data_IF_900302431021
#
_entry.id   IF_900302431021
#
_cell.length_a   1.000
_cell.length_b   1.000
_cell.length_c   1.000
_cell.angle_alpha   90.00
_cell.angle_beta   90.00
_cell.angle_gamma   90.00
#
_symmetry.space_group_name_H-M   'P 1'
#
loop_
_entity.id
_entity.type
_entity.pdbx_description
1 polymer ?
#
# COMPACT_ATOMS: atom_id res chain seq x y z
N UNK A 1 -14.53 12.60 6.83
CA UNK A 1 -15.04 11.94 8.09
C UNK A 1 -14.84 13.22 8.84
N UNK A 2 -16.36 12.70 9.61
CA UNK A 2 -16.67 14.45 10.47
C UNK A 2 -15.57 14.12 11.67
N UNK A 3 -14.77 14.91 12.10
CA UNK A 3 -13.45 14.79 12.56
C UNK A 3 -14.04 14.80 14.53
N UNK A 4 -15.29 15.78 14.66
CA UNK A 4 -16.15 15.95 15.72
C UNK A 4 -16.60 14.77 16.18
N UNK A 5 -17.16 13.98 15.27
CA UNK A 5 -17.91 12.58 15.41
C UNK A 5 -16.99 11.53 15.70
N UNK A 6 -15.79 11.34 15.13
CA UNK A 6 -14.96 10.76 15.42
C UNK A 6 -14.38 11.07 17.21
N UNK A 7 -14.15 12.11 17.07
CA UNK A 7 -13.43 12.09 18.66
C UNK A 7 -14.58 12.13 19.41
N UNK A 8 -15.90 12.24 19.12
CA UNK A 8 -16.65 12.06 20.69
C UNK A 8 -17.16 10.25 21.03
N UNK A 9 -16.64 9.76 19.47
CA UNK A 9 -17.37 8.69 19.66
C UNK A 9 -15.84 7.60 20.10
N UNK A 10 -14.83 7.80 20.05
CA UNK A 10 -13.51 7.95 20.91
C UNK A 10 -13.14 7.94 22.17
N UNK A 11 -14.06 8.83 22.78
CA UNK A 11 -13.73 9.58 24.09
C UNK A 11 -14.98 8.94 24.62
N UNK A 12 -15.74 8.44 24.11
CA UNK A 12 -16.93 7.53 24.97
C UNK A 12 -16.70 6.13 24.75
N UNK A 13 -16.33 5.75 24.02
CA UNK A 13 -14.92 4.31 24.21
C UNK A 13 -14.32 4.20 25.25
N UNK A 14 -13.40 4.78 24.75
CA UNK A 14 -12.14 4.77 26.02
C UNK A 14 -13.16 5.03 27.26
N UNK A 15 -13.97 5.90 27.66
CA UNK A 15 -14.36 5.74 29.02
C UNK A 15 -14.82 4.51 29.70
N UNK A 16 -15.86 4.06 28.74
CA UNK A 16 -16.29 2.42 28.66
C UNK A 16 -15.30 1.61 29.05
N UNK A 17 -14.21 1.37 28.43
CA UNK A 17 -13.30 0.40 28.70
C UNK A 17 -12.50 0.64 29.87
N UNK A 18 -11.76 1.69 30.37
CA UNK A 18 -11.65 2.05 31.50
C UNK A 18 -12.76 1.76 32.96
N UNK A 19 -14.19 1.43 32.81
CA UNK A 19 -14.75 1.57 33.32
C UNK A 19 -15.06 -0.09 33.11
N UNK A 20 -14.96 -0.90 32.50
CA UNK A 20 -15.09 -1.93 32.43
C UNK A 20 -13.72 -2.82 32.78
N UNK A 21 -12.70 -2.27 32.62
CA UNK A 21 -11.28 -2.86 33.39
C UNK A 21 -11.40 -2.69 35.07
N UNK A 22 -11.37 -1.41 35.23
CA UNK A 22 -12.03 -1.09 36.81
C UNK A 22 -13.23 -2.21 37.50
N UNK A 23 -14.06 -2.89 36.54
CA UNK A 23 -14.76 -3.89 36.98
C UNK A 23 -14.00 -5.37 37.48
N UNK A 24 -13.43 -5.75 36.06
CA UNK A 24 -13.07 -6.96 35.97
C UNK A 24 -11.65 -7.38 36.79
N UNK A 25 -10.90 -6.74 37.39
CA UNK A 25 -9.66 -6.25 37.55
C UNK A 25 -9.46 -5.84 38.97
N UNK A 26 -10.52 -5.06 39.49
CA UNK A 26 -10.63 -4.34 41.34
C UNK A 26 -11.21 -5.02 42.26
N UNK A 27 -10.79 -4.74 43.33
CA UNK A 27 -11.45 -5.71 44.63
C UNK A 27 -12.59 -6.05 44.20
N UNK A 28 -13.19 -7.44 44.86
CA UNK A 28 -14.21 -8.53 44.04
C UNK A 28 -14.88 -8.48 42.96
N UNK A 29 -13.92 -8.32 41.77
CA UNK A 29 -13.81 -8.86 40.66
C UNK A 29 -14.20 -10.41 40.72
N UNK A 30 -15.17 -10.65 39.67
CA UNK A 30 -15.54 -12.14 39.64
C UNK A 30 -14.58 -13.26 39.16
N UNK A 31 -13.95 -14.18 40.00
CA UNK A 31 -13.21 -15.13 39.81
C UNK A 31 -13.61 -15.98 38.42
N UNK A 32 -13.02 -16.26 37.58
CA UNK A 32 -13.21 -17.16 35.98
C UNK A 32 -13.81 -18.55 37.48
N UNK A 33 -13.18 -19.19 38.21
CA UNK A 33 -12.98 -20.36 39.06
C UNK A 33 -13.07 -20.41 40.33
N UNK A 34 -14.13 -21.30 40.98
CA UNK A 34 -13.44 -21.72 42.62
C UNK A 34 -12.49 -21.76 42.68
N UNK A 35 -11.55 -20.97 43.80
CA UNK A 35 -10.11 -21.57 43.85
C UNK A 35 -9.15 -20.92 43.18
N UNK A 36 -9.55 -20.09 42.00
CA UNK A 36 -8.32 -19.01 41.26
C UNK A 36 -7.98 -18.37 42.97
N UNK A 37 -6.20 -18.33 42.86
CA UNK A 37 -5.52 -17.50 43.27
C UNK A 37 -5.82 -15.80 43.15
N UNK A 38 -5.67 -15.16 43.90
CA UNK A 38 -5.24 -13.53 43.92
C UNK A 38 -4.37 -13.27 42.59
N UNK A 39 -3.88 -13.81 41.89
CA UNK A 39 -3.01 -13.15 41.07
C UNK A 39 -2.66 -11.76 39.75
N UNK A 40 -1.50 -11.57 40.08
CA UNK A 40 -1.19 -10.24 38.98
C UNK A 40 -2.02 -10.38 37.99
N UNK A 41 -2.08 -9.78 37.11
CA UNK A 41 -3.18 -9.28 35.82
C UNK A 41 -1.98 -9.30 34.33
N UNK A 42 -2.04 -10.63 34.34
CA UNK A 42 -1.36 -11.43 33.11
C UNK A 42 -1.94 -10.41 32.03
N UNK A 43 -0.69 -10.28 30.97
CA UNK A 43 -0.55 -9.30 30.05
C UNK A 43 -1.46 -9.67 28.66
N UNK A 44 -1.85 -10.87 28.90
CA UNK A 44 -2.84 -11.41 27.99
C UNK A 44 -4.16 -10.88 28.42
N UNK A 45 -4.47 -10.57 29.96
CA UNK A 45 -5.74 -10.28 29.80
C UNK A 45 -5.59 -8.87 29.68
N UNK A 46 -4.69 -8.22 29.80
CA UNK A 46 -4.95 -6.25 29.40
C UNK A 46 -4.98 -6.42 28.06
N UNK A 47 -4.02 -7.43 27.25
CA UNK A 47 -4.26 -7.33 25.47
C UNK A 47 -5.58 -7.48 25.39
N UNK A 48 -6.15 -8.97 25.87
CA UNK A 48 -7.84 -8.83 24.97
C UNK A 48 -8.79 -8.13 25.42
N UNK A 49 -8.63 -7.60 27.22
CA UNK A 49 -9.77 -6.50 27.42
C UNK A 49 -9.80 -5.02 27.45
N UNK A 50 -8.60 -5.01 27.28
CA UNK A 50 -8.36 -3.16 26.99
C UNK A 50 -7.95 -2.91 25.15
N UNK A 51 -6.56 -3.51 25.58
CA UNK A 51 -5.79 -2.86 24.30
C UNK A 51 -6.03 -3.48 23.24
N UNK A 52 -7.14 -4.15 22.85
CA UNK A 52 -7.41 -4.72 21.06
C UNK A 52 -8.87 -4.02 21.15
N UNK A 53 -9.32 -3.46 22.03
CA UNK A 53 -10.58 -2.43 21.62
C UNK A 53 -10.43 -1.22 21.57
N UNK A 54 -9.27 -0.99 22.78
CA UNK A 54 -8.37 0.38 22.37
C UNK A 54 -7.94 0.41 20.72
N UNK A 55 -7.37 -0.65 20.25
CA UNK A 55 -6.85 -0.23 18.47
C UNK A 55 -8.35 -0.09 17.92
N UNK A 56 -9.04 -0.98 18.02
CA UNK A 56 -10.17 -1.11 17.41
C UNK A 56 -11.20 0.36 17.05
N UNK A 57 -11.10 0.83 18.65
CA UNK A 57 -11.86 2.21 18.45
C UNK A 57 -10.63 3.37 17.77
N UNK A 58 -9.50 3.10 17.74
CA UNK A 58 -8.60 4.21 17.42
C UNK A 58 -8.55 3.70 15.87
N UNK A 59 -9.51 2.35 15.33
CA UNK A 59 -9.80 2.53 13.92
C UNK A 59 -8.96 1.33 13.39
N UNK A 60 -7.99 0.66 14.09
CA UNK A 60 -6.98 -0.86 13.54
C UNK A 60 -7.94 -1.73 13.65
N UNK A 61 -7.83 -2.66 12.46
CA UNK A 61 -8.29 -3.43 12.39
C UNK A 61 -7.51 -4.69 12.99
N UNK A 62 -7.77 -5.79 13.93
CA UNK A 62 -7.21 -6.51 13.96
C UNK A 62 -7.35 -8.22 13.40
N UNK A 63 -6.57 -8.49 13.70
CA UNK A 63 -7.09 -10.81 13.17
C UNK A 63 -6.22 -10.29 11.71
N UNK A 64 -6.35 -11.52 11.18
CA UNK A 64 -5.99 -12.48 10.13
C UNK A 64 -5.51 -11.12 8.69
N UNK A 65 -6.99 -10.74 8.11
CA UNK A 65 -7.00 -9.88 7.57
C UNK A 65 -7.34 -8.27 7.71
N UNK A 66 -6.71 -7.74 8.77
CA UNK A 66 -6.61 -6.44 9.75
C UNK A 66 -5.51 -5.99 8.81
N UNK A 67 -5.24 -4.34 9.55
CA UNK A 67 -4.12 -3.72 9.13
C UNK A 67 -3.44 -3.40 10.47
N UNK A 68 -3.45 -4.43 12.13
CA UNK A 68 -3.05 -4.46 12.87
C UNK A 68 -2.41 -6.17 12.57
N UNK A 69 -1.28 -6.48 12.68
CA UNK A 69 -1.01 -8.27 13.48
C UNK A 69 -0.57 -7.95 15.15
N UNK A 70 -1.21 -8.89 15.33
CA UNK A 70 -0.90 -9.54 16.61
C UNK A 70 0.02 -10.57 16.66
N UNK A 71 0.84 -10.40 18.11
CA UNK A 71 2.02 -11.27 18.03
C UNK A 71 2.92 -11.51 16.47
N UNK A 72 3.39 -10.60 16.25
CA UNK A 72 3.55 -10.10 14.64
C UNK A 72 5.45 -10.84 14.74
N UNK A 73 5.50 -11.61 14.04
CA UNK A 73 7.00 -12.40 13.88
C UNK A 73 7.37 -11.87 12.67
N UNK A 74 8.98 -10.95 12.94
CA UNK A 74 9.72 -10.73 12.45
C UNK A 74 11.43 -11.49 12.54
N UNK A 75 11.43 -11.99 11.29
CA UNK A 75 12.65 -13.03 11.26
C UNK A 75 13.83 -11.86 10.69
N UNK A 76 14.21 -11.63 11.62
CA UNK A 76 16.29 -10.90 10.86
C UNK A 76 16.87 -12.56 11.21
N UNK A 77 17.98 -12.47 11.79
CA UNK A 77 18.64 -13.39 12.57
C UNK A 77 18.13 -14.28 13.72
N UNK A 78 17.35 -13.47 14.72
CA UNK A 78 16.65 -14.40 15.26
C UNK A 78 15.34 -13.65 15.11
N UNK A 79 14.23 -14.59 15.29
CA UNK A 79 12.71 -14.48 15.27
C UNK A 79 12.61 -13.46 16.42
N UNK A 80 12.25 -11.85 16.33
CA UNK A 80 11.66 -11.13 17.49
C UNK A 80 9.93 -11.09 17.05
N UNK A 81 9.70 -11.22 18.69
CA UNK A 81 8.35 -11.28 18.65
C UNK A 81 7.48 -9.60 19.07
N UNK A 82 6.83 -8.87 18.89
CA UNK A 82 5.87 -7.64 18.79
C UNK A 82 4.84 -7.85 19.22
N UNK A 83 3.76 -7.13 20.05
CA UNK A 83 2.61 -7.45 20.84
C UNK A 83 1.93 -7.31 19.81
N UNK A 84 1.89 -5.94 19.20
CA UNK A 84 1.06 -5.83 17.85
C UNK A 84 2.11 -4.38 16.95
N UNK A 85 1.47 -4.75 15.66
CA UNK A 85 2.25 -4.28 14.69
C UNK A 85 1.44 -3.64 12.97
N UNK A 86 0.96 -2.25 13.63
CA UNK A 86 0.15 -1.15 12.46
C UNK A 86 1.13 -1.49 11.43
N UNK A 87 0.37 -1.69 10.34
CA UNK A 87 0.85 -1.63 8.80
C UNK A 87 -0.03 -0.92 7.79
N UNK A 88 0.72 -0.48 6.78
CA UNK A 88 0.08 0.38 5.68
C UNK A 88 -0.72 -0.26 4.86
N UNK A 89 -1.90 -0.06 3.97
CA UNK A 89 -2.83 -0.74 3.75
C UNK A 89 -1.71 -1.15 2.05
N UNK A 90 -0.85 -0.08 1.20
CA UNK A 90 -0.67 -0.69 0.24
C UNK A 90 1.16 -1.31 0.33
N UNK A 91 1.60 -0.67 0.93
CA UNK A 91 2.84 -1.53 1.20
C UNK A 91 3.16 -2.81 2.08
N UNK A 92 2.18 -2.92 3.65
CA UNK A 92 2.29 -3.50 4.79
C UNK A 92 3.78 -2.67 5.31
N UNK A 93 4.23 -2.01 4.90
CA UNK A 93 5.29 -1.50 5.76
C UNK A 93 4.78 -1.28 7.46
N UNK A 94 5.89 -1.62 8.75
CA UNK A 94 5.49 -1.04 10.00
C UNK A 94 5.21 -0.09 9.65
N UNK A 95 3.98 0.86 10.59
CA UNK A 95 4.08 2.00 10.92
C UNK A 95 4.29 2.42 12.72
N UNK A 96 3.59 1.18 13.03
CA UNK A 96 3.09 1.50 14.59
C UNK A 96 3.04 0.92 15.00
N UNK A 97 4.00 0.42 16.45
CA UNK A 97 4.46 -0.60 17.14
C UNK A 97 3.92 -0.45 18.50
N UNK A 98 3.18 -1.35 19.18
CA UNK A 98 2.60 -1.47 20.21
C UNK A 98 3.59 -2.56 21.15
N UNK A 99 3.82 -1.84 22.26
CA UNK A 99 4.68 -3.13 23.18
C UNK A 99 3.56 -3.10 24.51
N UNK A 100 2.86 -4.13 24.53
CA UNK A 100 2.36 -4.33 25.91
C UNK A 100 2.60 -4.52 27.34
N UNK A 101 1.91 -4.28 28.25
CA UNK A 101 2.29 -5.36 29.69
C UNK A 101 1.26 -5.28 30.05
N UNK A 102 1.40 -5.99 31.38
CA UNK A 102 -0.02 -6.91 31.91
C UNK A 102 0.12 -4.77 33.17
N UNK A 103 -1.49 -5.23 33.60
CA UNK A 103 -2.30 -3.95 33.87
C UNK A 103 -1.53 -3.59 35.08
N UNK A 104 -0.98 -4.33 36.06
CA UNK A 104 -0.33 -4.01 37.32
C UNK A 104 0.95 -3.24 37.46
N UNK A 105 1.66 -3.04 36.04
CA UNK A 105 3.03 -2.83 35.90
C UNK A 105 3.17 -1.31 36.51
N UNK A 106 3.83 -0.86 36.81
CA UNK A 106 4.11 0.26 37.57
C UNK A 106 4.54 1.11 36.54
N UNK A 107 4.22 2.40 36.86
CA UNK A 107 4.53 3.68 36.37
C UNK A 107 6.20 4.03 36.23
N UNK A 108 6.55 4.56 35.11
CA UNK A 108 8.07 5.13 35.41
C UNK A 108 8.51 5.32 36.71
N UNK A 109 9.78 4.77 37.53
CA UNK A 109 10.08 4.77 38.42
C UNK A 109 11.31 4.66 38.61
N UNK A 110 12.19 5.53 39.32
CA UNK A 110 13.91 5.64 39.83
C UNK A 110 14.40 4.30 40.26
N UNK A 111 15.58 3.80 39.89
CA UNK A 111 16.42 2.50 40.74
C UNK A 111 16.81 3.05 41.99
N UNK A 112 16.53 4.70 42.87
CA UNK A 112 17.21 4.89 43.55
C UNK A 112 16.20 6.01 44.19
N UNK A 113 16.84 6.23 45.47
CA UNK A 113 16.04 7.33 46.10
C UNK A 113 16.32 8.46 46.07
N UNK A 114 17.41 9.18 45.75
CA UNK A 114 18.06 10.68 45.13
C UNK A 114 17.40 10.64 43.94
N UNK A 115 17.14 9.94 42.71
CA UNK A 115 16.28 10.19 41.40
C UNK A 115 14.97 9.76 41.99
N UNK A 116 14.19 9.51 42.65
CA UNK A 116 12.98 8.54 43.05
C UNK A 116 11.69 9.95 43.22
N UNK A 117 12.39 11.76 42.85
CA UNK A 117 11.94 13.05 43.11
C UNK A 117 12.09 14.09 41.75
N UNK A 118 13.02 12.99 41.09
CA UNK A 118 13.06 13.67 39.17
C UNK A 118 11.31 13.12 39.07
N UNK A 119 11.09 14.60 37.83
CA UNK A 119 9.92 14.39 36.64
C UNK A 119 10.11 13.13 35.86
N UNK A 120 8.79 12.71 35.87
CA UNK A 120 8.84 11.42 34.87
C UNK A 120 9.50 11.26 33.86
N UNK A 121 9.19 12.34 32.87
CA UNK A 121 9.44 13.22 31.72
C UNK A 121 11.10 13.38 32.11
N UNK A 122 11.78 13.69 32.66
CA UNK A 122 13.03 13.95 32.86
C UNK A 122 13.94 12.32 33.06
N UNK A 123 13.23 11.52 33.44
CA UNK A 123 13.47 10.48 34.05
C UNK A 123 13.42 9.09 33.23
N UNK A 124 12.60 9.46 32.09
CA UNK A 124 12.41 8.85 30.70
C UNK A 124 13.27 8.97 29.71
N UNK A 125 13.71 10.22 29.44
CA UNK A 125 15.17 10.45 28.74
C UNK A 125 16.13 10.15 29.01
N UNK A 126 16.55 10.26 30.59
CA UNK A 126 18.00 9.59 30.97
C UNK A 126 17.86 7.73 30.81
N UNK A 127 16.95 7.53 30.93
CA UNK A 127 16.84 6.19 30.67
C UNK A 127 17.19 5.69 29.37
N UNK A 128 15.89 6.55 28.33
CA UNK A 128 16.26 6.30 26.82
C UNK A 128 17.78 6.76 26.59
N UNK A 129 18.77 7.36 27.14
CA UNK A 129 20.06 7.91 26.80
C UNK A 129 20.92 7.13 27.27
N UNK A 130 20.67 6.02 28.22
CA UNK A 130 21.40 5.31 28.95
C UNK A 130 21.18 3.94 28.24
N UNK A 131 20.14 3.38 27.59
CA UNK A 131 19.93 2.59 26.32
C UNK A 131 20.82 2.47 24.75
N UNK A 132 20.65 3.89 24.84
CA UNK A 132 21.03 4.48 23.35
C UNK A 132 22.66 4.06 23.75
N UNK A 133 22.98 4.43 24.78
CA UNK A 133 24.93 4.34 25.06
C UNK A 133 25.28 2.87 24.95
N UNK A 134 24.20 1.81 25.36
CA UNK A 134 24.44 0.37 26.06
C UNK A 134 24.67 0.42 27.19
N UNK A 135 23.96 1.09 28.31
CA UNK A 135 24.07 0.63 29.29
C UNK A 135 23.70 -0.55 30.08
N UNK A 136 24.39 -0.79 30.63
CA UNK A 136 23.55 -2.16 31.53
C UNK A 136 22.81 -2.27 32.51
N UNK A 137 22.00 -3.06 33.40
CA UNK A 137 20.60 -2.60 33.93
C UNK A 137 20.70 -2.18 35.32
N UNK A 138 22.07 -2.65 35.95
CA UNK A 138 22.20 -2.61 37.08
C UNK A 138 22.66 -1.21 37.25
N UNK A 139 23.04 -0.52 36.15
CA UNK A 139 23.41 0.77 36.47
C UNK A 139 22.09 2.02 35.87
N UNK A 140 21.30 1.71 35.56
CA UNK A 140 19.85 1.75 34.90
C UNK A 140 19.19 2.99 35.94
N UNK A 141 18.98 4.43 35.65
CA UNK A 141 18.26 5.92 36.26
C UNK A 141 16.97 4.89 36.59
N UNK A 142 16.56 4.17 35.88
CA UNK A 142 15.38 3.48 36.11
C UNK A 142 15.49 2.04 36.58
N UNK A 143 14.38 1.71 37.04
CA UNK A 143 14.16 0.18 37.74
C UNK A 143 14.43 -0.78 36.55
N UNK A 144 14.57 -1.99 36.91
CA UNK A 144 15.40 -3.05 36.19
C UNK A 144 14.12 -3.38 34.89
N UNK A 145 12.76 -3.39 35.53
CA UNK A 145 12.22 -3.90 34.04
C UNK A 145 11.65 -2.66 33.15
N UNK A 146 11.30 -1.22 33.80
CA UNK A 146 11.40 -0.47 32.65
C UNK A 146 12.78 -0.32 31.82
N UNK A 147 14.25 -0.47 32.51
CA UNK A 147 15.16 -0.92 31.44
C UNK A 147 15.11 -1.84 30.27
N UNK A 148 14.81 -3.41 30.80
CA UNK A 148 13.72 -4.09 29.66
C UNK A 148 13.08 -3.68 28.70
N UNK A 149 12.10 -2.79 29.23
CA UNK A 149 11.24 -2.34 28.02
C UNK A 149 11.52 -1.76 26.97
N UNK A 150 12.25 -0.64 27.22
CA UNK A 150 13.10 0.05 26.96
C UNK A 150 14.38 -0.10 25.84
N UNK A 151 14.80 -1.28 26.48
CA UNK A 151 15.74 -1.92 25.66
C UNK A 151 15.27 -2.71 24.39
N UNK A 152 13.76 -3.15 24.89
CA UNK A 152 13.11 -3.97 23.79
C UNK A 152 12.76 -3.00 22.76
N UNK A 153 12.15 -1.87 23.36
CA UNK A 153 11.30 -0.81 22.27
C UNK A 153 12.49 -0.46 21.60
N UNK A 154 13.84 -0.29 22.24
CA UNK A 154 15.12 0.28 20.69
C UNK A 154 15.06 -0.43 19.83
N UNK A 155 15.35 -2.00 20.17
CA UNK A 155 15.69 -3.07 19.58
C UNK A 155 14.54 -3.58 18.36
N UNK A 156 13.16 -3.14 18.31
CA UNK A 156 12.58 -3.16 17.28
C UNK A 156 12.78 -1.74 16.46
N UNK A 157 12.46 -0.85 16.85
CA UNK A 157 13.02 0.46 16.09
C UNK A 157 14.11 0.10 15.37
N UNK A 158 15.73 0.12 16.06
CA UNK A 158 16.60 -0.54 15.16
C UNK A 158 15.68 -1.49 13.75
N UNK A 159 15.85 -2.62 14.25
CA UNK A 159 15.83 -3.91 13.99
C UNK A 159 14.25 -3.47 12.05
N UNK A 160 13.57 -3.05 12.76
CA UNK A 160 12.62 -2.55 11.11
C UNK A 160 13.72 -1.39 10.50
N UNK A 161 13.78 -0.43 11.14
CA UNK A 161 14.98 0.99 10.27
C UNK A 161 15.70 0.02 9.24
N UNK A 162 16.54 -1.37 10.17
CA UNK A 162 17.72 -1.82 9.39
C UNK A 162 17.44 -3.06 8.24
N UNK A 163 15.84 -3.06 8.48
CA UNK A 163 15.34 -4.49 7.36
C UNK A 163 14.53 -3.40 6.28
N UNK A 164 14.06 -2.31 6.67
CA UNK A 164 13.39 -2.44 5.92
C UNK A 164 13.67 -0.52 4.82
N UNK A 165 14.74 0.33 5.84
CA UNK A 165 15.21 1.47 5.50
C UNK A 165 14.46 2.62 6.07
N UNK A 166 12.84 2.43 6.42
CA UNK A 166 12.01 3.05 6.18
C UNK A 166 11.66 3.94 7.96
N UNK A 167 11.20 4.81 8.27
CA UNK A 167 10.96 5.24 9.97
C UNK A 167 9.69 4.89 10.30
N UNK A 168 9.95 4.21 11.47
CA UNK A 168 8.40 3.99 12.50
C UNK A 168 7.92 5.18 12.55
N UNK A 169 6.52 5.55 12.33
CA UNK A 169 5.46 6.58 12.90
C UNK A 169 5.25 7.12 14.24
N UNK A 170 5.11 5.84 14.50
CA UNK A 170 4.86 5.94 16.32
C UNK A 170 5.42 4.24 17.00
N UNK A 171 5.56 4.59 18.31
CA UNK A 171 5.44 3.39 19.21
C UNK A 171 4.63 3.88 20.07
N UNK A 172 3.71 2.65 20.92
CA UNK A 172 3.37 3.09 22.07
C UNK A 172 3.89 2.04 23.06
N UNK A 173 4.37 2.30 24.30
CA UNK A 173 4.71 1.24 25.62
C UNK A 173 3.78 1.40 26.09
N UNK A 174 3.03 0.81 26.72
CA UNK A 174 1.59 0.83 27.42
C UNK A 174 1.64 -0.40 28.52
N UNK A 175 0.93 -0.45 29.61
CA UNK A 175 0.14 -1.02 30.34
C UNK A 175 -1.76 -1.26 30.74
N UNK A 176 -2.14 -0.80 30.19
CA UNK A 176 -3.42 -0.16 30.13
C UNK A 176 -3.39 0.97 31.06
N UNK A 177 -2.56 1.06 32.52
CA UNK A 177 -2.94 2.07 33.13
C UNK A 177 -2.14 3.60 32.93
N UNK A 178 -0.96 2.84 31.98
CA UNK A 178 -0.46 4.60 31.77
C UNK A 178 0.38 3.77 30.06
N UNK A 179 0.50 5.04 29.84
CA UNK A 179 0.50 5.27 28.28
C UNK A 179 2.20 5.83 28.24
N UNK A 180 3.13 5.74 27.14
CA UNK A 180 4.41 6.10 26.83
C UNK A 180 4.08 6.23 25.16
N UNK A 181 3.55 7.58 25.05
CA UNK A 181 3.91 7.50 22.96
C UNK A 181 4.46 8.22 22.93
N UNK A 182 5.54 7.41 21.81
CA UNK A 182 6.93 8.41 21.22
C UNK A 182 6.57 8.82 20.09
N UNK A 183 6.16 10.07 19.59
CA UNK A 183 6.03 10.66 18.26
C UNK A 183 6.88 10.09 16.55
N UNK A 184 8.64 10.64 17.43
CA UNK A 184 9.53 9.97 16.52
C UNK A 184 10.29 9.18 17.09
N UNK A 185 10.07 7.51 16.61
CA UNK A 185 10.52 6.60 17.40
C UNK A 185 12.32 6.58 16.75
N UNK A 186 12.15 6.43 15.58
CA UNK A 186 13.68 6.88 15.17
C UNK A 186 14.82 7.92 15.51
N UNK A 187 13.99 9.06 16.01
CA UNK A 187 14.53 10.68 16.28
C UNK A 187 15.18 10.13 18.02
N UNK A 188 14.30 9.62 18.51
CA UNK A 188 14.19 9.71 20.47
C UNK A 188 15.26 8.18 20.18
N UNK A 189 14.93 7.23 19.54
CA UNK A 189 15.76 6.15 20.04
C UNK A 189 16.93 6.02 18.94
N UNK A 190 17.13 6.20 18.05
CA UNK A 190 18.63 6.37 17.04
C UNK A 190 19.08 7.58 16.86
N UNK A 191 18.68 8.46 17.19
CA UNK A 191 19.36 9.97 16.80
C UNK A 191 20.31 10.54 17.65
N UNK A 192 20.93 10.43 17.38
CA UNK A 192 22.76 10.91 17.75
C UNK A 192 22.58 11.95 18.89
N UNK A 193 21.65 12.52 18.47
CA UNK A 193 20.89 14.16 19.59
C UNK A 193 20.17 13.58 20.80
N UNK A 194 20.22 13.78 22.28
CA UNK A 194 19.60 13.83 23.67
C UNK A 194 18.00 13.81 22.60
N UNK A 195 17.02 12.72 23.25
CA UNK A 195 15.86 12.41 23.13
C UNK A 195 15.11 13.75 23.56
N UNK A 196 14.30 14.60 22.32
CA UNK A 196 13.21 15.78 22.65
C UNK A 196 12.04 15.33 23.53
N UNK A 197 11.86 16.13 24.68
CA UNK A 197 10.86 15.83 25.48
C UNK A 197 9.85 15.72 24.67
N UNK A 198 9.50 16.99 23.68
CA UNK A 198 8.05 17.34 23.28
C UNK A 198 7.84 15.67 22.52
N UNK A 199 8.83 15.10 21.87
CA UNK A 199 8.37 13.92 21.56
C UNK A 199 7.88 12.61 22.38
N UNK A 200 7.97 12.94 23.68
CA UNK A 200 7.82 11.92 24.53
C UNK A 200 6.07 12.40 25.23
N UNK A 201 5.07 11.87 24.91
CA UNK A 201 4.16 12.03 25.84
C UNK A 201 3.82 10.72 26.83
N UNK A 202 3.36 11.20 27.96
CA UNK A 202 3.13 10.62 29.28
C UNK A 202 1.94 10.61 29.80
N UNK A 203 1.69 9.85 29.87
CA UNK A 203 0.15 9.52 30.17
C UNK A 203 -0.57 8.45 31.32
N UNK A 204 -1.57 8.76 31.79
CA UNK A 204 -2.07 7.49 33.21
C UNK A 204 -3.42 7.80 32.93
N UNK A 205 -4.32 6.49 33.23
CA UNK A 205 -5.45 6.25 33.02
C UNK A 205 -6.88 7.33 33.44
N UNK A 206 -6.05 8.10 34.38
CA UNK A 206 -7.15 9.41 34.94
C UNK A 206 -6.74 10.34 33.27
N UNK A 207 -5.89 10.53 32.47
CA UNK A 207 -5.57 11.60 32.07
C UNK A 207 -6.86 11.03 30.80
N UNK A 208 -6.90 9.58 30.42
CA UNK A 208 -6.72 9.27 29.25
C UNK A 208 -8.30 10.10 28.60
N UNK A 209 -9.48 9.95 29.09
CA UNK A 209 -10.62 10.81 28.87
C UNK A 209 -10.70 12.31 28.93
N UNK A 210 -9.96 12.56 29.29
CA UNK A 210 -9.79 14.41 29.36
C UNK A 210 -8.44 14.59 28.21
N UNK A 211 -7.82 13.79 27.62
CA UNK A 211 -7.32 13.91 26.80
C UNK A 211 -6.95 13.21 25.31
N UNK A 212 -8.14 12.72 25.61
CA UNK A 212 -8.86 11.75 24.64
C UNK A 212 -8.86 11.69 22.77
N UNK A 213 -8.90 13.12 22.49
CA UNK A 213 -8.63 13.77 21.80
C UNK A 213 -7.21 13.76 20.86
N UNK A 214 -6.19 14.35 22.13
CA UNK A 214 -4.77 14.16 21.73
C UNK A 214 -4.19 12.35 21.46
N UNK A 215 -5.25 11.44 22.23
CA UNK A 215 -3.93 10.06 22.18
C UNK A 215 -5.29 9.79 20.68
N UNK A 216 -6.20 10.30 20.46
CA UNK A 216 -6.74 10.21 18.75
C UNK A 216 -5.85 10.47 17.73
N UNK A 217 -5.32 11.76 17.94
CA UNK A 217 -4.19 12.52 17.38
C UNK A 217 -3.40 11.83 16.96
N UNK A 218 -2.72 11.11 18.23
CA UNK A 218 -1.36 10.35 17.82
C UNK A 218 -1.04 9.36 17.40
N UNK A 219 -2.57 8.30 17.93
CA UNK A 219 -2.50 6.70 18.01
C UNK A 219 -3.56 6.40 16.86
N UNK A 220 -4.52 7.16 16.23
CA UNK A 220 -5.53 6.56 15.25
C UNK A 220 -4.97 6.46 14.06
N UNK A 221 -5.49 5.60 13.51
CA UNK A 221 -5.13 5.05 12.49
C UNK A 221 -4.91 6.09 11.33
N UNK A 222 -6.12 6.69 10.93
CA UNK A 222 -6.16 7.74 10.12
C UNK A 222 -5.19 8.76 10.59
N UNK A 223 -4.53 9.36 11.28
CA UNK A 223 -3.56 10.00 11.27
C UNK A 223 -2.22 9.52 11.26
N UNK A 224 -2.15 8.12 11.70
CA UNK A 224 -0.46 7.36 11.14
C UNK A 224 -0.56 7.12 9.93
N UNK A 225 -1.76 6.17 9.44
CA UNK A 225 -1.88 5.95 8.06
C UNK A 225 -2.53 6.71 7.03
N UNK A 226 -1.08 7.64 6.02
CA UNK A 226 -1.45 8.64 5.06
C UNK A 226 -2.38 8.07 4.62
N UNK A 227 -3.49 7.97 4.39
CA UNK A 227 -5.04 7.60 3.32
C UNK A 227 -4.71 8.37 2.06
N UNK A 228 -3.93 7.72 1.25
CA UNK A 228 -3.93 8.38 -0.04
C UNK A 228 -4.90 8.45 -0.52
N UNK A 229 -6.24 9.42 -1.43
CA UNK A 229 -6.73 8.51 -2.39
C UNK A 229 -5.91 7.44 -3.46
N UNK A 230 -6.63 6.58 -4.00
CA UNK A 230 -6.43 5.57 -4.68
C UNK A 230 -6.17 6.60 -6.26
N UNK A 231 -6.58 7.25 -6.91
CA UNK A 231 -6.75 8.78 -7.58
C UNK A 231 -6.99 9.52 -7.33
N UNK A 232 -6.15 10.91 -7.72
CA UNK A 232 -5.74 12.10 -7.56
C UNK A 232 -6.71 13.01 -8.76
N UNK A 233 -7.40 14.08 -8.49
CA UNK A 233 -7.25 15.09 -9.35
C UNK A 233 -6.15 15.90 -9.42
N UNK A 234 -5.17 16.40 -10.68
CA UNK A 234 -4.05 16.99 -10.70
C UNK A 234 -4.03 18.43 -9.34
N UNK A 235 -5.25 18.85 -9.29
CA UNK A 235 -5.74 19.97 -8.10
C UNK A 235 -5.11 19.64 -6.61
N UNK A 236 -5.12 18.17 -6.56
CA UNK A 236 -5.40 17.76 -5.47
C UNK A 236 -3.51 16.95 -5.19
N UNK A 237 -3.33 16.93 -6.10
CA UNK A 237 -1.47 16.76 -6.23
C UNK A 237 -0.45 17.31 -5.19
N UNK A 238 -0.84 18.90 -4.81
CA UNK A 238 -0.01 19.55 -3.61
C UNK A 238 -0.13 19.43 -2.42
N UNK A 239 -1.10 18.54 -1.78
CA UNK A 239 -1.66 17.76 -0.71
C UNK A 239 -1.00 16.54 -0.21
N UNK A 240 -0.46 15.93 -1.59
CA UNK A 240 0.58 15.17 -0.96
C UNK A 240 1.55 14.79 -1.71
N UNK A 241 2.04 15.62 -2.21
CA UNK A 241 3.57 15.82 -2.86
C UNK A 241 4.09 17.05 -3.17
N UNK A 242 5.09 17.03 -2.71
CA UNK A 242 6.22 19.02 -2.37
C UNK A 242 6.87 18.55 -3.69
N UNK A 243 6.82 20.35 -4.40
CA UNK A 243 7.82 19.18 -5.65
C UNK A 243 8.83 19.22 -5.42
N UNK A 244 10.45 19.03 -4.28
CA UNK A 244 11.16 18.15 -3.83
C UNK A 244 11.28 16.43 -3.73
N UNK A 245 9.78 16.04 -3.36
CA UNK A 245 9.39 14.59 -3.24
C UNK A 245 9.29 14.14 -4.36
N UNK A 246 9.38 14.52 -5.53
CA UNK A 246 8.49 13.76 -7.10
C UNK A 246 9.95 13.00 -7.23
N UNK A 247 10.20 11.89 -7.29
CA UNK A 247 11.15 10.98 -7.87
C UNK A 247 11.30 10.96 -9.43
N UNK A 248 9.80 10.49 -9.74
CA UNK A 248 9.53 10.27 -11.80
C UNK A 248 8.49 10.38 -11.75
N UNK A 249 8.20 10.83 -12.66
CA UNK A 249 6.74 11.01 -13.56
C UNK A 249 6.54 9.50 -14.63
N UNK A 250 5.39 9.09 -14.52
CA UNK A 250 5.19 8.32 -15.58
C UNK A 250 4.13 8.67 -16.65
N UNK A 251 3.46 8.29 -17.62
CA UNK A 251 2.34 8.39 -18.24
C UNK A 251 1.87 6.91 -17.88
N UNK A 252 0.65 7.01 -17.73
CA UNK A 252 -0.39 5.69 -17.78
C UNK A 252 -1.34 5.70 -18.27
N UNK A 253 -2.34 4.75 -18.28
CA UNK A 253 -4.21 4.52 -18.73
C UNK A 253 -4.60 4.14 -17.42
N UNK A 254 -5.62 4.49 -17.33
CA UNK A 254 -7.03 3.82 -16.74
C UNK A 254 -7.92 3.25 -18.20
N UNK A 255 -7.78 1.82 -18.11
CA UNK A 255 -8.45 1.52 -19.05
C UNK A 255 -9.65 0.56 -18.72
N UNK A 256 -11.12 0.77 -19.13
CA UNK A 256 -12.34 0.19 -18.80
C UNK A 256 -12.86 -0.67 -19.91
N UNK A 257 -13.08 -1.76 -19.38
CA UNK A 257 -13.62 -2.58 -20.39
C UNK A 257 -14.93 -2.80 -19.81
N UNK A 258 -15.90 -2.78 -21.17
CA UNK A 258 -17.27 -2.61 -20.93
C UNK A 258 -17.79 -3.86 -21.75
N UNK A 259 -18.86 -4.27 -21.19
CA UNK A 259 -20.01 -5.68 -22.74
C UNK A 259 -20.94 -4.43 -22.84
N UNK A 260 -21.14 -3.75 -24.14
CA UNK A 260 -21.93 -3.20 -24.37
C UNK A 260 -23.37 -4.20 -25.09
N UNK A 261 -24.64 -3.51 -25.04
CA UNK A 261 -25.69 -4.12 -25.42
C UNK A 261 -26.50 -4.84 -24.09
N UNK A 262 -27.50 -5.68 -25.08
CA UNK A 262 -28.53 -6.53 -24.29
C UNK A 262 -28.06 -7.80 -23.74
N UNK A 263 -28.23 -8.49 -22.46
CA UNK A 263 -27.61 -9.56 -22.11
C UNK A 263 -28.66 -10.73 -22.66
N UNK A 264 -29.42 -10.52 -23.09
CA UNK A 264 -30.22 -11.23 -24.37
C UNK A 264 -29.55 -11.49 -25.55
N UNK A 265 -28.66 -10.60 -25.83
CA UNK A 265 -28.60 -10.61 -27.79
C UNK A 265 -26.95 -11.00 -27.29
N UNK A 266 -25.76 -11.15 -28.37
CA UNK A 266 -24.50 -11.00 -28.67
C UNK A 266 -23.90 -9.93 -28.26
N UNK A 267 -23.71 -9.20 -26.83
CA UNK A 267 -22.88 -8.09 -26.32
C UNK A 267 -21.75 -7.87 -27.41
N UNK A 268 -21.30 -6.17 -27.45
CA UNK A 268 -20.21 -6.23 -28.19
C UNK A 268 -19.28 -5.36 -27.26
N UNK A 269 -17.96 -6.06 -27.31
CA UNK A 269 -16.82 -4.88 -26.62
C UNK A 269 -16.74 -3.28 -26.33
N UNK A 270 -16.58 -2.64 -25.58
CA UNK A 270 -15.86 -1.23 -25.57
C UNK A 270 -15.39 -1.35 -24.62
N UNK A 271 -13.73 -0.70 -25.44
CA UNK A 271 -12.59 -0.17 -23.96
C UNK A 271 -12.81 1.25 -24.15
N UNK A 272 -12.67 1.42 -22.93
CA UNK A 272 -12.44 3.14 -22.84
C UNK A 272 -11.62 3.37 -22.01
N UNK A 273 -10.76 4.23 -22.70
CA UNK A 273 -9.31 4.99 -21.97
C UNK A 273 -9.19 6.16 -21.52
N UNK A 274 -8.28 6.05 -21.00
CA UNK A 274 -8.63 7.55 -20.09
C UNK A 274 -7.11 7.84 -19.65
N UNK A 275 -6.31 8.84 -20.21
CA UNK A 275 -4.85 9.24 -19.70
C UNK A 275 -4.71 9.86 -18.10
N UNK A 276 -4.06 8.94 -17.55
CA UNK A 276 -3.24 9.14 -16.57
C UNK A 276 -2.08 9.10 -16.75
N UNK A 277 -1.03 9.78 -15.31
CA UNK A 277 -0.20 10.52 -14.74
C UNK A 277 0.21 10.03 -13.71
N UNK A 278 1.18 8.66 -13.13
CA UNK A 278 1.50 8.37 -12.15
C UNK A 278 2.83 9.03 -11.93
N UNK A 279 3.01 8.97 -10.84
CA UNK A 279 3.77 10.20 -9.86
C UNK A 279 4.53 9.07 -9.13
N UNK A 280 5.65 9.13 -9.06
CA UNK A 280 6.79 8.33 -7.87
C UNK A 280 7.19 9.25 -7.17
N UNK A 281 7.03 9.41 -5.74
CA UNK A 281 7.38 9.82 -4.84
C UNK A 281 8.83 9.39 -4.46
N UNK A 282 10.24 10.19 -3.73
CA UNK A 282 11.43 9.35 -3.11
C UNK A 282 11.18 8.65 -2.14
N UNK A 283 10.05 8.03 -1.42
CA UNK A 283 9.53 7.39 -0.33
C UNK A 283 8.83 6.14 -1.05
N UNK A 284 8.92 5.61 -2.90
CA UNK A 284 8.43 4.53 -3.03
C UNK A 284 7.29 4.96 -3.20
N UNK A 285 6.36 5.56 -2.74
CA UNK A 285 4.37 6.01 -2.69
C UNK A 285 4.52 6.18 -4.17
N UNK A 286 3.53 5.23 -5.32
CA UNK A 286 3.14 5.80 -6.38
C UNK A 286 1.47 6.31 -6.39
N UNK A 287 1.15 7.75 -6.98
CA UNK A 287 -0.16 8.30 -6.95
C UNK A 287 0.16 7.90 -8.22
N UNK A 288 -1.78 7.43 -8.18
CA UNK A 288 -2.30 7.69 -10.02
C UNK A 288 -3.24 9.21 -9.77
N UNK A 289 -2.66 9.81 -11.01
CA UNK A 289 -3.47 11.27 -11.59
C UNK A 289 -4.43 11.17 -12.79
N UNK A 290 -5.51 11.34 -12.34
CA UNK A 290 -6.85 11.22 -13.17
C UNK A 290 -7.51 12.67 -13.81
N UNK A 291 -7.38 12.88 -14.98
CA UNK A 291 -8.68 13.85 -15.27
C UNK A 291 -9.85 13.39 -15.39
N UNK A 292 -10.91 14.13 -14.40
CA UNK A 292 -12.39 13.66 -15.21
C UNK A 292 -13.05 13.80 -16.16
N UNK A 293 -13.43 12.62 -16.78
CA UNK A 293 -14.33 12.94 -18.33
C UNK A 293 -14.72 11.78 -18.43
N UNK A 294 -15.53 11.56 -19.53
CA UNK A 294 -16.17 10.27 -19.81
C UNK A 294 -15.78 9.00 -20.59
N UNK A 295 -14.37 9.40 -20.87
CA UNK A 295 -13.27 8.25 -21.26
C UNK A 295 -13.37 8.23 -22.70
N UNK A 296 -11.97 7.55 -23.74
CA UNK A 296 -12.52 7.94 -24.96
C UNK A 296 -12.27 6.65 -25.28
N UNK A 297 -13.44 6.19 -26.52
CA UNK A 297 -13.60 4.96 -26.55
C UNK A 297 -12.68 4.67 -27.54
N UNK A 298 -12.11 3.55 -27.76
CA UNK A 298 -11.31 2.63 -28.15
C UNK A 298 -11.93 2.29 -30.01
N UNK A 299 -11.50 2.80 -31.02
CA UNK A 299 -12.74 2.94 -32.39
C UNK A 299 -12.36 1.06 -32.78
N UNK A 300 -13.45 0.76 -33.40
CA UNK A 300 -13.62 -0.61 -34.10
C UNK A 300 -12.51 -0.72 -35.70
N UNK A 301 -12.61 0.91 -36.49
CA UNK A 301 -11.86 0.63 -37.67
C UNK A 301 -10.75 0.97 -37.41
N UNK A 302 -9.74 0.39 -38.14
CA UNK A 302 -8.68 0.89 -38.12
C UNK A 302 -8.22 2.10 -38.74
N UNK A 303 -8.60 2.54 -39.51
CA UNK A 303 -8.37 3.97 -39.96
C UNK A 303 -8.99 4.49 -39.10
N UNK A 304 -9.31 4.45 -38.08
CA UNK A 304 -9.56 5.48 -37.14
C UNK A 304 -8.81 5.36 -35.86
N UNK A 305 -8.01 4.10 -35.72
CA UNK A 305 -7.19 3.97 -34.71
C UNK A 305 -5.97 5.42 -34.40
N UNK A 306 -5.17 5.58 -35.45
CA UNK A 306 -4.20 6.70 -35.80
C UNK A 306 -4.94 7.76 -34.91
N UNK A 307 -5.67 8.45 -35.68
CA UNK A 307 -6.67 9.51 -35.20
C UNK A 307 -7.00 9.77 -33.11
N UNK A 308 -7.99 8.23 -32.77
CA UNK A 308 -7.76 8.12 -31.66
C UNK A 308 -6.74 8.54 -30.58
N UNK A 309 -5.42 7.53 -31.53
CA UNK A 309 -4.18 7.80 -30.57
C UNK A 309 -3.52 8.87 -30.59
N UNK A 310 -3.23 9.90 -31.51
CA UNK A 310 -3.44 11.40 -31.59
C UNK A 310 -3.98 11.82 -30.42
N UNK A 311 -5.43 11.49 -30.60
CA UNK A 311 -6.35 12.16 -29.34
C UNK A 311 -6.08 12.01 -28.00
N UNK A 312 -5.94 10.76 -27.54
CA UNK A 312 -5.11 10.47 -26.46
C UNK A 312 -3.47 10.67 -26.09
N UNK A 313 -3.06 11.24 -27.29
CA UNK A 313 -1.43 11.82 -26.96
C UNK A 313 -2.22 13.14 -26.37
N UNK A 314 -2.72 14.19 -27.06
CA UNK A 314 -3.10 15.27 -26.32
C UNK A 314 -3.38 15.75 -24.95
N UNK A 315 -4.38 14.63 -25.20
CA UNK A 315 -5.06 15.05 -23.38
C UNK A 315 -4.14 14.37 -22.55
N UNK A 316 -3.32 13.46 -22.91
CA UNK A 316 -1.69 12.71 -22.15
C UNK A 316 -0.84 14.22 -21.98
N UNK A 317 -0.73 14.81 -22.73
CA UNK A 317 0.14 15.98 -22.21
C UNK A 317 -0.81 17.14 -21.76
N UNK A 318 -1.78 17.67 -22.13
CA UNK A 318 -2.41 18.37 -21.74
C UNK A 318 -2.36 18.16 -19.58
N UNK A 319 -2.99 16.96 -19.47
CA UNK A 319 -2.91 16.12 -17.92
C UNK A 319 -1.15 16.71 -17.25
N UNK A 320 -0.73 16.49 -18.39
CA UNK A 320 1.14 16.00 -17.44
C UNK A 320 1.22 17.60 -17.55
N UNK A 321 1.02 18.72 -18.16
CA UNK A 321 1.17 20.16 -18.03
C UNK A 321 0.45 20.22 -16.65
N UNK A 322 -0.85 20.27 -16.78
CA UNK A 322 -1.66 20.66 -15.57
C UNK A 322 -1.12 19.93 -14.15
N UNK A 323 -0.63 18.58 -14.17
CA UNK A 323 0.31 18.10 -13.26
C UNK A 323 1.17 19.05 -12.88
N UNK A 324 2.73 19.61 -13.73
CA UNK A 324 3.63 20.05 -13.79
C UNK A 324 3.09 21.52 -12.85
N UNK A 325 1.89 22.22 -13.25
CA UNK A 325 1.33 23.48 -13.11
C UNK A 325 1.13 23.67 -11.66
N UNK A 326 0.11 22.32 -11.11
CA UNK A 326 0.36 21.97 -9.83
C UNK A 326 1.10 21.94 -8.44
N UNK A 327 2.30 20.88 -9.14
CA UNK A 327 3.70 20.56 -8.33
C UNK A 327 4.46 21.79 -8.42
N UNK A 328 4.26 22.50 -9.35
CA UNK A 328 5.50 23.53 -9.33
C UNK A 328 6.83 23.12 -9.80
N UNK A 329 6.96 22.31 -10.80
CA UNK A 329 8.22 21.32 -10.72
C UNK A 329 8.00 20.49 -12.32
N UNK A 330 8.65 20.86 -13.18
CA UNK A 330 8.89 20.01 -14.47
C UNK A 330 9.88 19.06 -14.65
N UNK A 331 9.36 17.97 -14.29
CA UNK A 331 10.30 16.77 -14.43
C UNK A 331 9.86 16.16 -15.36
N UNK A 332 10.71 15.16 -16.25
CA UNK A 332 10.57 14.34 -17.52
C UNK A 332 10.21 12.96 -16.89
N UNK A 333 8.93 12.68 -17.98
CA UNK A 333 8.50 11.03 -18.55
C UNK A 333 9.71 9.95 -18.29
N UNK A 334 9.73 8.99 -17.71
CA UNK A 334 10.86 8.20 -17.29
C UNK A 334 9.90 6.83 -18.15
N UNK A 335 10.83 6.24 -18.20
CA UNK A 335 10.50 5.30 -19.22
C UNK A 335 9.92 3.72 -18.28
N UNK A 336 9.57 2.83 -19.56
CA UNK A 336 8.81 1.65 -18.56
C UNK A 336 9.69 1.04 -17.86
N UNK A 337 11.35 0.57 -18.32
CA UNK A 337 11.64 -0.01 -17.27
C UNK A 337 12.61 0.19 -16.39
N UNK A 338 12.11 1.65 -15.82
CA UNK A 338 12.75 2.63 -14.55
C UNK A 338 11.09 2.35 -13.76
N UNK A 339 9.80 1.44 -14.33
CA UNK A 339 9.51 1.88 -13.28
C UNK A 339 9.51 0.39 -12.45
N UNK A 340 8.99 0.85 -10.77
CA UNK A 340 9.37 -0.19 -10.07
C UNK A 340 8.33 -0.84 -9.81
N UNK A 341 7.19 -1.05 -10.56
CA UNK A 341 5.99 -1.41 -10.63
C UNK A 341 5.05 -1.51 -9.62
N UNK A 342 3.41 -1.89 -10.08
CA UNK A 342 2.48 -1.77 -8.70
C UNK A 342 2.79 -2.74 -7.60
N UNK A 343 2.77 -2.43 -6.61
CA UNK A 343 2.91 -3.18 -5.29
C UNK A 343 1.51 -4.33 -5.61
N UNK A 344 1.96 -5.12 -5.37
CA UNK A 344 0.62 -6.59 -5.10
C UNK A 344 -0.33 -6.55 -4.01
N UNK A 345 -1.53 -6.20 -4.24
CA UNK A 345 -2.42 -5.62 -3.48
C UNK A 345 -3.17 -7.33 -2.27
N UNK A 346 -2.74 -7.22 -1.01
CA UNK A 346 -3.20 -8.15 -0.29
C UNK A 346 -1.82 -9.39 0.22
N UNK A 347 -2.45 -9.91 1.02
CA UNK A 347 -1.69 -11.00 1.89
C UNK A 347 -0.22 -11.53 0.99
N UNK A 348 -0.14 -11.70 -0.36
CA UNK A 348 0.91 -12.49 -0.84
C UNK A 348 1.88 -11.17 -1.48
N UNK A 349 1.85 -10.11 -0.67
CA UNK A 349 3.23 -9.67 -0.54
C UNK A 349 4.30 -10.02 -0.24
N UNK A 350 4.19 -11.08 0.23
CA UNK A 350 5.82 -11.73 1.04
C UNK A 350 7.00 -11.70 0.04
N UNK A 351 6.63 -11.60 -1.09
CA UNK A 351 8.27 -11.07 -2.11
C UNK A 351 7.80 -10.12 -2.78
N UNK A 352 8.76 -9.54 -3.72
CA UNK A 352 8.55 -8.44 -4.22
C UNK A 352 8.66 -9.19 -5.87
N UNK A 353 7.69 -8.95 -6.91
CA UNK A 353 7.63 -10.08 -7.85
C UNK A 353 8.64 -10.04 -8.57
N UNK A 354 9.06 -10.67 -9.09
CA UNK A 354 10.52 -11.18 -10.16
C UNK A 354 10.42 -10.20 -11.14
N UNK A 355 9.26 -9.49 -11.66
CA UNK A 355 9.42 -8.51 -12.64
C UNK A 355 8.21 -7.73 -12.38
N UNK A 356 8.77 -6.39 -12.56
CA UNK A 356 7.58 -5.37 -12.11
C UNK A 356 6.09 -4.79 -13.02
N UNK A 357 5.18 -5.42 -12.19
CA UNK A 357 3.57 -5.02 -12.24
C UNK A 357 3.65 -4.22 -12.75
N UNK A 358 2.87 -4.32 -14.18
CA UNK A 358 2.69 -2.77 -15.22
C UNK A 358 1.60 -2.54 -15.42
N UNK A 359 0.67 -3.37 -14.60
CA UNK A 359 -0.76 -3.00 -14.41
C UNK A 359 -1.33 -3.75 -12.67
N UNK A 360 -2.20 -2.28 -12.48
CA UNK A 360 -2.66 -2.66 -11.38
C UNK A 360 -4.20 -2.66 -10.90
N UNK A 361 -5.07 -3.96 -11.04
CA UNK A 361 -5.85 -4.90 -10.82
C UNK A 361 -6.58 -3.46 -10.11
N UNK A 362 -7.97 -2.58 -10.71
CA UNK A 362 -8.74 -1.65 -9.27
C UNK A 362 -9.79 -2.39 -8.92
N UNK A 363 -9.43 -2.73 -7.87
CA UNK A 363 -10.06 -3.72 -6.96
C UNK A 363 -11.10 -3.14 -6.51
N UNK A 364 -11.48 -2.06 -6.63
CA UNK A 364 -13.15 -1.46 -6.31
C UNK A 364 -14.02 -1.88 -7.83
N UNK A 365 -13.52 -2.21 -8.93
CA UNK A 365 -14.38 -2.42 -9.97
C UNK A 365 -14.05 -3.46 -10.93
N UNK A 366 -14.77 -4.29 -11.17
CA UNK A 366 -13.96 -5.70 -12.05
C UNK A 366 -14.06 -5.11 -13.64
N UNK A 367 -13.03 -5.46 -14.56
CA UNK A 367 -12.85 -4.89 -15.54
C UNK A 367 -11.94 -3.40 -16.15
N UNK A 368 -11.55 -2.95 -14.96
CA UNK A 368 -11.33 -1.68 -14.43
C UNK A 368 -9.08 -1.82 -14.05
N UNK A 369 -8.62 -0.86 -14.89
CA UNK A 369 -7.33 -1.64 -14.63
C UNK A 369 -6.20 -0.12 -14.90
N UNK A 370 -5.19 0.05 -14.03
CA UNK A 370 -4.34 1.20 -14.36
C UNK A 370 -3.44 0.37 -15.01
N UNK A 371 -2.90 0.64 -16.01
CA UNK A 371 -1.81 0.55 -17.09
C UNK A 371 -0.57 1.43 -17.03
N UNK A 372 0.71 0.73 -16.56
CA UNK A 372 1.75 2.28 -16.75
C UNK A 372 2.78 2.12 -18.54
N UNK A 373 2.26 3.14 -18.93
CA UNK A 373 2.83 3.02 -20.18
C UNK A 373 4.03 4.06 -20.08
N UNK A 374 4.69 4.59 -18.95
CA UNK A 374 6.03 4.76 -19.36
C UNK A 374 6.29 5.86 -20.00
N UNK A 375 7.02 6.13 -21.23
CA UNK A 375 7.21 7.51 -21.82
C UNK A 375 6.22 7.33 -22.91
N UNK A 376 5.03 6.33 -23.22
CA UNK A 376 4.34 6.43 -24.25
C UNK A 376 3.16 6.76 -23.71
N UNK A 377 2.10 6.92 -24.53
CA UNK A 377 1.11 7.67 -23.97
C UNK A 377 -0.28 6.76 -24.29
N UNK A 378 0.05 6.00 -25.15
CA UNK A 378 -0.71 4.69 -25.59
C UNK A 378 -0.16 3.33 -25.50
N UNK A 379 -1.23 2.06 -24.37
CA UNK A 379 -0.22 0.95 -24.85
C UNK A 379 -0.65 0.17 -26.38
N UNK A 380 -1.05 0.90 -27.29
CA UNK A 380 -1.06 0.21 -28.92
C UNK A 380 -0.14 1.60 -29.68
N UNK A 381 0.55 0.40 -30.39
CA UNK A 381 1.12 1.11 -31.51
C UNK A 381 0.22 1.81 -32.74
N UNK A 382 0.97 2.90 -33.40
CA UNK A 382 0.16 3.43 -34.65
C UNK A 382 -0.21 1.94 -35.80
N UNK A 383 0.87 1.27 -35.73
CA UNK A 383 1.04 0.55 -36.80
C UNK A 383 2.26 -0.24 -36.40
N UNK A 384 1.67 -1.74 -36.43
CA UNK A 384 2.73 -2.59 -35.68
C UNK A 384 3.86 -2.59 -36.30
N UNK A 385 4.91 -3.07 -35.53
CA UNK A 385 6.64 -3.10 -35.68
C UNK A 385 6.91 -3.69 -36.79
N UNK A 386 6.36 -5.14 -37.19
CA UNK A 386 6.29 -5.44 -38.43
C UNK A 386 4.86 -5.47 -39.08
N UNK A 387 5.03 -4.82 -40.21
CA UNK A 387 4.15 -4.64 -41.14
C UNK A 387 4.65 -4.73 -42.77
N UNK A 388 3.77 -5.38 -43.91
CA UNK A 388 2.68 -6.26 -43.17
C UNK A 388 3.13 -7.48 -42.55
N UNK A 389 2.37 -7.74 -42.08
CA UNK A 389 2.20 -9.79 -41.26
C UNK A 389 1.29 -10.54 -41.72
N UNK A 390 1.28 -11.59 -42.64
CA UNK A 390 0.41 -12.13 -43.22
C UNK A 390 -0.66 -12.99 -42.02
N UNK A 391 -0.05 -12.82 -40.52
CA UNK A 391 -0.60 -13.48 -39.73
C UNK A 391 -2.02 -12.59 -38.63
N UNK A 392 -1.73 -11.35 -38.99
CA UNK A 392 -2.91 -10.74 -39.05
C UNK A 392 -4.32 -11.47 -39.63
N UNK A 393 -4.38 -12.05 -40.22
CA UNK A 393 -5.63 -13.29 -40.87
C UNK A 393 -5.20 -14.55 -40.65
N UNK A 394 -6.55 -15.27 -40.80
CA UNK A 394 -6.43 -16.82 -40.17
C UNK A 394 -6.18 -17.20 -41.72
N UNK A 395 -6.61 -16.50 -42.88
CA UNK A 395 -5.80 -17.03 -44.16
C UNK A 395 -4.71 -17.28 -43.93
N UNK A 396 -3.49 -16.51 -43.65
CA UNK A 396 -1.83 -16.40 -43.35
C UNK A 396 -1.89 -17.63 -42.54
N UNK A 397 -2.35 -17.80 -40.91
CA UNK A 397 -2.19 -18.87 -40.45
C UNK A 397 -2.81 -20.42 -41.17
N UNK A 398 -3.57 -20.12 -41.69
CA UNK A 398 -4.06 -21.05 -42.31
C UNK A 398 -3.26 -22.41 -42.93
N UNK A 399 -2.21 -21.18 -44.31
CA UNK A 399 -1.67 -21.88 -44.94
C UNK A 399 -0.18 -22.14 -44.30
N UNK A 400 -0.10 -21.88 -42.73
CA UNK A 400 1.07 -22.28 -42.36
C UNK A 400 0.74 -23.79 -40.99
N UNK A 401 -0.86 -23.65 -41.16
CA UNK A 401 -1.14 -25.06 -40.32
C UNK A 401 -1.20 -23.85 -38.82
N UNK A 402 -0.70 -22.77 -38.04
CA UNK A 402 -0.64 -22.19 -37.40
C UNK A 402 -2.27 -21.33 -37.03
N UNK A 403 -3.27 -21.78 -37.10
CA UNK A 403 -4.26 -21.47 -37.35
C UNK A 403 -4.84 -20.95 -35.86
N UNK A 404 -5.87 -20.16 -35.18
CA UNK A 404 -6.81 -20.21 -34.34
C UNK A 404 -8.06 -21.79 -34.04
N UNK A 405 -7.62 -21.62 -32.82
CA UNK A 405 -8.86 -22.88 -33.09
C UNK A 405 -10.58 -22.23 -32.85
N UNK A 406 -10.54 -20.89 -33.04
CA UNK A 406 -11.81 -20.00 -32.91
C UNK A 406 -12.43 -20.17 -34.11
N UNK A 407 -11.23 -20.74 -35.44
CA UNK A 407 -11.38 -20.17 -36.62
C UNK A 407 -11.53 -18.47 -36.75
N UNK A 408 -12.23 -18.02 -38.24
CA UNK A 408 -11.88 -16.79 -38.76
C UNK A 408 -12.91 -15.90 -38.00
N UNK A 409 -11.98 -14.87 -36.94
CA UNK A 409 -12.80 -14.00 -35.85
C UNK A 409 -13.16 -12.78 -36.50
N UNK A 410 -14.62 -13.16 -37.29
CA UNK A 410 -15.60 -11.76 -37.86
C UNK A 410 -15.83 -11.12 -37.13
N UNK A 411 -16.21 -10.91 -35.61
CA UNK A 411 -16.85 -10.49 -34.53
C UNK A 411 -16.40 -10.26 -33.85
N UNK A 412 -16.49 -9.53 -33.01
CA UNK A 412 -15.71 -8.64 -31.51
C UNK A 412 -16.78 -9.16 -30.61
N UNK A 413 -15.86 -9.99 -29.57
CA UNK A 413 -16.55 -10.88 -28.68
C UNK A 413 -16.21 -10.48 -26.92
N UNK A 414 -17.00 -10.40 -26.21
CA UNK A 414 -16.85 -9.97 -24.98
C UNK A 414 -16.09 -11.04 -23.89
N UNK A 415 -16.08 -12.47 -24.45
CA UNK A 415 -15.26 -14.02 -23.94
C UNK A 415 -15.40 -14.38 -24.82
N UNK A 416 -14.17 -15.83 -24.55
CA UNK A 416 -13.90 -16.66 -25.18
C UNK A 416 -13.99 -16.66 -26.66
N UNK A 417 -12.72 -16.09 -27.04
CA UNK A 417 -11.40 -15.27 -26.65
C UNK A 417 -12.56 -13.74 -26.37
N UNK A 418 -11.79 -12.96 -25.10
CA UNK A 418 -11.94 -11.67 -25.21
C UNK A 418 -11.16 -11.18 -26.80
N UNK A 419 -12.22 -10.77 -27.48
CA UNK A 419 -11.17 -9.81 -29.30
C UNK A 419 -12.24 -8.76 -29.24
N UNK A 420 -11.27 -7.80 -29.24
CA UNK A 420 -11.35 -6.41 -29.83
C UNK A 420 -10.87 -5.90 -31.30
N UNK A 421 -9.88 -6.22 -31.96
CA UNK A 421 -9.55 -6.12 -33.19
C UNK A 421 -9.97 -7.77 -33.34
N UNK A 422 -10.45 -7.86 -34.79
CA UNK A 422 -11.14 -8.92 -35.58
C UNK A 422 -9.97 -9.30 -37.10
N UNK A 423 -10.13 -10.34 -37.37
CA UNK A 423 -9.64 -10.83 -38.46
C UNK A 423 -8.98 -9.40 -39.74
N UNK A 424 -8.08 -9.67 -40.90
CA UNK A 424 -7.55 -9.07 -41.15
C UNK A 424 -7.19 -7.65 -40.64
N UNK A 425 -7.72 -6.99 -39.46
CA UNK A 425 -7.04 -6.14 -38.79
C UNK A 425 -5.85 -6.07 -38.39
N UNK A 426 -4.87 -4.61 -38.82
CA UNK A 426 -3.52 -4.78 -37.97
C UNK A 426 -3.03 -5.05 -36.92
N UNK A 427 -3.85 -4.70 -35.79
CA UNK A 427 -3.87 -4.94 -34.64
C UNK A 427 -4.45 -6.24 -34.07
N UNK A 428 -4.61 -7.38 -34.79
CA UNK A 428 -4.94 -8.55 -34.55
C UNK A 428 -4.11 -9.30 -34.62
N UNK A 429 -3.74 -10.89 -33.87
CA UNK A 429 -3.28 -11.93 -34.52
C UNK A 429 -3.95 -12.79 -34.26
N UNK A 430 -4.30 -14.03 -35.50
CA UNK A 430 -4.81 -15.49 -35.31
C UNK A 430 -3.73 -16.11 -35.16
N UNK A 431 -2.35 -16.09 -35.04
CA UNK A 431 -1.56 -17.22 -34.72
C UNK A 431 -2.06 -17.90 -33.89
N UNK A 432 -2.13 -19.16 -33.49
CA UNK A 432 -2.69 -20.16 -32.57
C UNK A 432 -1.21 -20.05 -31.42
N UNK A 433 0.24 -20.57 -31.70
CA UNK A 433 1.50 -20.52 -31.08
C UNK A 433 1.37 -18.83 -30.44
N UNK A 434 1.25 -18.31 -30.87
CA UNK A 434 1.42 -16.77 -30.36
C UNK A 434 0.64 -16.44 -29.07
N UNK A 435 -0.42 -17.19 -29.76
CA UNK A 435 -1.77 -16.79 -28.24
C UNK A 435 -1.43 -18.28 -27.30
N UNK A 436 -0.90 -19.32 -27.67
CA UNK A 436 -0.69 -20.01 -26.53
C UNK A 436 0.33 -19.44 -25.49
N UNK A 437 1.39 -18.57 -26.13
CA UNK A 437 2.20 -18.35 -25.22
C UNK A 437 2.43 -16.88 -24.39
N UNK A 438 0.45 -16.38 -24.86
CA UNK A 438 0.90 -14.86 -24.46
C UNK A 438 0.15 -15.74 -22.96
N UNK A 439 -0.51 -16.66 -23.28
CA UNK A 439 -1.46 -17.07 -21.71
C UNK A 439 -0.75 -16.61 -19.82
N UNK A 440 0.75 -16.89 -20.04
CA UNK A 440 1.42 -16.75 -19.35
C UNK A 440 2.64 -15.28 -18.73
N UNK A 441 2.15 -14.39 -19.32
CA UNK A 441 3.14 -12.90 -19.94
C UNK A 441 2.43 -11.75 -20.70
N UNK A 442 1.79 -11.95 -21.24
CA UNK A 442 0.93 -10.52 -21.81
C UNK A 442 0.17 -9.78 -20.67
N UNK A 443 0.79 -8.71 -20.72
CA UNK A 443 0.35 -7.42 -19.68
C UNK A 443 -1.10 -7.27 -20.17
N UNK A 444 -1.72 -7.74 -21.03
CA UNK A 444 -2.94 -6.59 -21.85
C UNK A 444 -4.07 -8.06 -21.94
N UNK A 445 -3.64 -8.96 -21.79
CA UNK A 445 -4.83 -10.26 -21.84
C UNK A 445 -5.89 -10.42 -21.49
N UNK A 446 -6.30 -9.89 -20.42
CA UNK A 446 -7.16 -9.55 -19.81
C UNK A 446 -8.57 -8.44 -19.79
N UNK A 447 -7.47 -7.75 -21.33
CA UNK A 447 -8.46 -6.31 -21.75
C UNK A 447 -8.80 -7.00 -23.51
N UNK A 448 -7.76 -7.91 -24.23
CA UNK A 448 -8.06 -8.16 -25.30
C UNK A 448 -6.46 -9.67 -25.88
N UNK A 449 -7.13 -11.15 -26.27
CA UNK A 449 -6.52 -11.68 -26.12
C UNK A 449 -5.59 -11.89 -27.20
N UNK A 450 -6.31 -11.14 -28.46
CA UNK A 450 -5.87 -11.08 -30.07
C UNK A 450 -5.33 -10.20 -30.28
N UNK A 451 -4.90 -9.42 -29.30
CA UNK A 451 -4.15 -8.15 -30.05
C UNK A 451 -2.44 -8.61 -30.46
N UNK A 452 -2.42 -7.97 -31.31
CA UNK A 452 -1.05 -8.48 -31.92
C UNK A 452 0.74 -8.37 -30.93
N UNK A 453 1.48 -8.66 -30.77
CA UNK A 453 2.28 -8.18 -29.88
C UNK A 453 3.27 -7.26 -30.63
N UNK A 454 3.33 -7.21 -32.16
CA UNK A 454 4.07 -5.89 -32.74
C UNK A 454 2.66 -5.24 -32.76
N UNK A 455 1.77 -4.87 -32.50
CA UNK A 455 1.18 -3.71 -32.07
C UNK A 455 1.06 -2.67 -30.54
N UNK A 456 1.51 -3.24 -29.77
CA UNK A 456 1.81 -3.34 -28.52
C UNK A 456 3.02 -2.51 -27.73
N UNK A 457 3.26 -1.84 -27.38
CA UNK A 457 4.17 -1.13 -26.32
C UNK A 457 4.72 -2.00 -25.48
N UNK A 458 4.65 -2.67 -25.02
CA UNK A 458 4.59 -4.41 -23.71
C UNK A 458 5.85 -4.99 -24.30
N UNK A 459 5.65 -5.13 -25.90
CA UNK A 459 6.49 -6.52 -26.55
C UNK A 459 7.58 -6.67 -25.73
N UNK A 460 8.87 -5.74 -25.85
CA UNK A 460 10.04 -5.79 -24.72
C UNK A 460 10.02 -6.42 -23.63
N UNK A 461 9.05 -6.48 -22.79
CA UNK A 461 8.36 -6.64 -21.30
C UNK A 461 7.77 -8.09 -21.22
N UNK A 462 7.24 -8.00 -22.42
CA UNK A 462 6.92 -9.80 -22.67
C UNK A 462 7.35 -10.73 -23.27
N UNK A 463 8.60 -10.00 -23.67
CA UNK A 463 9.58 -11.20 -24.77
C UNK A 463 10.72 -10.71 -24.70
N UNK A 464 11.66 -11.88 -24.45
CA UNK A 464 13.20 -11.38 -24.15
C UNK A 464 13.98 -10.96 -25.80
N UNK A 465 14.52 -10.50 -25.82
CA UNK A 465 15.37 -10.14 -27.14
C UNK A 465 15.28 -11.62 -28.00
N UNK A 466 16.25 -12.62 -27.41
CA UNK A 466 16.54 -13.85 -28.32
C UNK A 466 14.75 -14.40 -28.66
N UNK A 467 13.94 -14.01 -27.97
CA UNK A 467 12.50 -14.75 -28.05
C UNK A 467 12.13 -13.53 -29.38
N UNK A 468 12.05 -12.70 -29.12
CA UNK A 468 11.81 -11.58 -30.18
C UNK A 468 12.25 -11.73 -31.59
N UNK A 469 13.10 -12.63 -31.94
CA UNK A 469 14.47 -12.79 -32.66
C UNK A 469 13.46 -14.17 -33.89
N UNK A 470 12.59 -14.84 -32.61
CA UNK A 470 12.30 -16.36 -33.17
C UNK A 470 10.59 -15.83 -33.56
N UNK A 471 10.55 -14.85 -33.01
CA UNK A 471 8.46 -14.62 -33.18
C UNK A 471 8.46 -15.12 -34.53
N UNK A 472 7.32 -15.55 -34.97
CA UNK A 472 6.50 -15.70 -36.38
C UNK A 472 6.35 -14.60 -36.90
N UNK A 473 6.25 -13.18 -36.45
CA UNK A 473 5.99 -12.23 -37.24
C UNK A 473 6.91 -12.03 -38.46
N UNK A 474 6.16 -11.46 -39.28
CA UNK A 474 6.83 -11.36 -40.68
C UNK A 474 7.27 -12.49 -41.71
N UNK A 475 6.12 -13.50 -42.47
CA UNK A 475 6.62 -13.45 -43.42
C UNK A 475 6.60 -12.49 -44.88
#
# INVERSE_FOLDING_TARGET
MNDLKAQNDFKSAIESLLAEMKRSVGPGSPVAYAGEADGDVLEHTTRKFFLDRLLQALGWELGPAGNMSEEARIKVETTIFMDYVGVSNDSRLPLFIIEAKGWDKPFISASDAVRAREQPSELIIRAIEHVKKGGEKENSPVIGAWHDYLCQVFKYVKSLKDQHGHDLVRVLLTSGQWMVIFEYPSRTFLGTSNADPADIILLRDIDYVARSTDILDLLGRHKIVATVPSTLRPSQLPTFVRPGDVARLYHGLHVRYEASGSSRFEQRPRILVYPAVIVERNDGILLQVLREGDGMPLPTSDDDVVPHLSDVERHADELLLLCHGHLGVTVSVSAIDQFPGFQPKGRRAQAAPAVPLLLDDQAEAPNEWMLLTGQFKHYLRPIPVKSPCAYHSFAGCLAVRQQSSYGAISIRRVSNPRVFFIDTQDHHCAHLAMRDQKDERCRILAIDEMTCCQACIYMDSCWTPGELATLPCGL
#
